data_IF_005205551800
#
_entry.id   IF_005205551800
#
_cell.length_a   1.000
_cell.length_b   1.000
_cell.length_c   1.000
_cell.angle_alpha   90.00
_cell.angle_beta   90.00
_cell.angle_gamma   90.00
#
_symmetry.space_group_name_H-M   'P 1'
#
loop_
_entity.id
_entity.type
_entity.pdbx_description
1 polymer ?
#
# COMPACT_ATOMS: atom_id res chain seq x y z
N UNK A 1 -7.24 -15.21 8.72
CA UNK A 1 -6.44 -15.06 9.71
C UNK A 1 -7.55 -13.25 10.12
N UNK A 2 -7.30 -12.68 11.16
CA UNK A 2 -7.52 -11.75 11.73
C UNK A 2 -6.55 -10.65 11.64
N UNK A 3 -7.09 -9.23 11.35
CA UNK A 3 -6.50 -8.06 10.97
C UNK A 3 -5.05 -7.90 11.59
N UNK A 4 -4.97 -8.36 12.95
CA UNK A 4 -4.00 -8.39 13.72
C UNK A 4 -2.95 -9.43 13.23
N UNK A 5 -3.32 -10.67 12.88
CA UNK A 5 -1.93 -11.65 12.35
C UNK A 5 -1.52 -11.24 10.98
N UNK A 6 -2.34 -10.42 10.22
CA UNK A 6 -2.06 -10.09 8.75
C UNK A 6 -0.91 -8.76 9.18
N UNK A 7 -1.11 -8.29 9.88
CA UNK A 7 0.14 -7.36 10.54
C UNK A 7 1.28 -7.62 10.74
N UNK A 8 1.07 -8.91 11.56
CA UNK A 8 2.25 -9.50 12.42
C UNK A 8 2.85 -10.33 11.01
N UNK A 9 2.28 -10.82 10.23
CA UNK A 9 2.76 -11.62 8.85
C UNK A 9 3.72 -10.78 8.25
N UNK A 10 3.12 -9.44 7.86
CA UNK A 10 4.11 -8.19 7.22
C UNK A 10 5.12 -8.43 8.10
N UNK A 11 5.15 -7.69 9.42
CA UNK A 11 6.21 -8.01 10.23
C UNK A 11 7.45 -8.56 10.04
N UNK A 12 7.21 -9.95 10.45
CA UNK A 12 7.91 -11.00 10.09
C UNK A 12 8.59 -11.28 9.08
N UNK A 13 7.93 -11.22 7.46
CA UNK A 13 8.23 -11.18 6.52
C UNK A 13 9.43 -9.90 5.77
N UNK A 14 9.34 -9.20 7.33
CA UNK A 14 10.83 -8.02 6.97
C UNK A 14 10.47 -7.06 5.62
N UNK A 15 9.18 -7.12 5.08
CA UNK A 15 9.14 -6.20 4.09
C UNK A 15 9.05 -4.84 4.20
N UNK A 16 10.24 -4.12 3.08
CA UNK A 16 10.21 -2.78 3.41
C UNK A 16 9.84 -2.04 2.02
N UNK A 17 9.45 -0.76 2.37
CA UNK A 17 8.88 0.98 1.55
C UNK A 17 9.67 0.27 0.44
N UNK A 18 8.82 0.15 -1.11
CA UNK A 18 9.58 0.03 -1.89
C UNK A 18 9.38 1.24 -2.74
N UNK A 19 9.72 2.84 -2.49
CA UNK A 19 9.27 3.63 -2.99
C UNK A 19 10.02 4.45 -2.83
N UNK A 20 11.39 3.68 -1.98
CA UNK A 20 13.03 4.06 -2.21
C UNK A 20 13.28 4.31 -0.84
N UNK A 21 12.67 5.32 0.25
CA UNK A 21 12.43 5.65 1.82
C UNK A 21 13.13 4.26 2.71
N UNK A 22 12.47 2.98 2.11
CA UNK A 22 12.92 1.60 2.40
C UNK A 22 12.21 1.39 3.96
N UNK A 23 11.40 2.41 4.57
CA UNK A 23 10.80 1.90 6.00
C UNK A 23 10.45 0.42 5.76
N UNK A 24 10.48 -0.15 7.08
CA UNK A 24 9.66 -1.24 7.38
C UNK A 24 8.30 -1.34 6.89
N UNK A 25 7.69 -2.16 6.36
CA UNK A 25 5.69 -1.95 5.93
C UNK A 25 5.03 -2.47 7.37
N UNK A 26 5.30 -3.26 8.31
CA UNK A 26 4.59 -4.08 9.43
C UNK A 26 4.64 -3.09 10.25
N UNK A 27 5.92 -2.38 10.42
CA UNK A 27 6.03 -1.41 11.74
C UNK A 27 5.08 0.02 11.17
N UNK A 28 5.47 0.11 10.46
CA UNK A 28 4.24 1.25 10.04
C UNK A 28 3.10 1.02 10.19
N UNK A 29 2.54 -0.16 9.84
CA UNK A 29 1.02 -0.39 9.91
C UNK A 29 0.63 -0.38 11.48
N UNK A 30 1.89 -0.84 12.30
CA UNK A 30 1.24 -0.59 13.76
C UNK A 30 1.08 0.73 14.45
N UNK A 31 1.38 1.34 13.85
CA UNK A 31 1.39 3.20 14.34
C UNK A 31 0.09 3.71 13.87
N UNK A 32 -0.84 3.06 13.25
CA UNK A 32 -2.34 3.53 13.51
C UNK A 32 -2.84 3.48 14.76
N UNK A 33 -3.25 3.87 15.41
CA UNK A 33 -4.10 3.93 16.05
C UNK A 33 -5.16 3.13 16.36
N UNK A 34 -5.30 2.04 17.51
CA UNK A 34 -5.98 0.76 17.60
C UNK A 34 -7.72 1.58 18.25
N UNK A 35 -7.27 2.24 19.32
CA UNK A 35 -8.47 2.94 19.68
C UNK A 35 -9.02 4.06 19.44
N UNK A 36 -9.41 4.48 17.76
CA UNK A 36 -9.93 5.66 17.42
C UNK A 36 -11.22 5.16 16.80
N UNK A 37 -12.24 6.30 16.74
CA UNK A 37 -13.45 6.39 15.73
C UNK A 37 -13.05 7.28 14.73
N UNK A 38 -12.07 7.77 14.45
CA UNK A 38 -11.37 8.08 12.66
C UNK A 38 -11.41 7.68 12.33
N UNK A 39 -11.66 8.23 11.20
CA UNK A 39 -12.04 7.22 9.70
C UNK A 39 -10.25 6.81 9.26
N UNK A 40 -9.65 5.85 8.89
CA UNK A 40 -8.51 5.28 8.42
C UNK A 40 -8.60 4.82 6.96
N UNK A 41 -7.46 5.67 6.40
CA UNK A 41 -6.99 5.07 5.01
C UNK A 41 -6.21 4.67 4.25
N UNK A 42 -6.08 4.33 3.52
CA UNK A 42 -4.76 3.67 2.66
C UNK A 42 -4.58 4.44 1.59
N UNK A 43 -3.62 4.82 1.16
CA UNK A 43 -3.10 5.53 -0.22
C UNK A 43 -2.21 4.79 -0.94
N UNK A 44 -2.42 4.02 -2.08
CA UNK A 44 -1.53 3.46 -3.30
C UNK A 44 -1.13 4.96 -3.89
N UNK A 45 0.43 5.12 -4.04
CA UNK A 45 1.20 6.11 -4.62
C UNK A 45 1.70 5.52 -5.47
N UNK A 46 0.87 6.14 -6.58
CA UNK A 46 1.42 5.92 -8.14
C UNK A 46 2.06 6.74 -9.09
N UNK A 47 2.56 7.72 -8.10
CA UNK A 47 3.33 8.89 -8.93
C UNK A 47 4.10 8.83 -9.54
N UNK A 48 5.08 7.62 -8.90
CA UNK A 48 6.46 7.21 -10.06
C UNK A 48 7.19 8.35 -10.49
N UNK A 49 7.42 9.17 -10.09
CA UNK A 49 7.66 10.83 -10.71
C UNK A 49 9.30 10.44 -10.88
N UNK A 50 10.28 9.81 -10.23
CA UNK A 50 11.68 9.24 -10.20
C UNK A 50 12.11 9.13 -11.64
N UNK A 51 13.41 10.23 -12.18
CA UNK A 51 13.42 9.71 -13.55
C UNK A 51 13.81 8.32 -13.73
N UNK A 52 13.59 7.73 -15.12
CA UNK A 52 14.50 6.51 -15.05
C UNK A 52 13.33 5.20 -14.66
N UNK A 53 11.80 5.43 -13.47
CA UNK A 53 11.27 4.26 -12.68
C UNK A 53 10.23 3.82 -13.87
N UNK A 54 10.15 2.97 -13.67
CA UNK A 54 8.48 2.33 -14.66
C UNK A 54 8.00 0.97 -14.11
N UNK A 55 8.41 0.15 -12.94
CA UNK A 55 8.04 -0.66 -11.88
C UNK A 55 6.33 -0.27 -12.02
N UNK A 56 6.06 0.39 -11.22
CA UNK A 56 4.78 1.00 -10.47
C UNK A 56 3.78 0.75 -12.48
N UNK A 57 3.77 1.36 -13.38
CA UNK A 57 3.72 1.19 -14.21
C UNK A 57 3.32 0.28 -14.96
N UNK A 58 4.36 -0.38 -15.07
CA UNK A 58 4.38 -2.28 -15.52
C UNK A 58 3.73 -2.86 -14.63
N UNK A 59 3.42 -2.86 -13.44
CA UNK A 59 2.86 -3.33 -12.33
C UNK A 59 1.36 -3.15 -12.59
N UNK A 60 0.96 -2.04 -12.81
CA UNK A 60 -0.68 -1.51 -13.17
C UNK A 60 -0.72 -2.01 -14.34
N UNK A 61 0.22 -1.87 -15.40
CA UNK A 61 -0.61 -2.40 -17.13
C UNK A 61 -0.99 -3.83 -17.33
N UNK A 62 0.51 -4.59 -16.09
CA UNK A 62 0.51 -6.42 -16.31
C UNK A 62 -0.59 -7.13 -15.64
N UNK A 63 -0.71 -6.58 -14.17
CA UNK A 63 -1.12 -7.20 -13.33
C UNK A 63 -1.87 -6.37 -12.12
N UNK A 64 -3.08 -5.89 -12.64
CA UNK A 64 -3.47 -4.46 -11.52
C UNK A 64 -4.43 -5.47 -10.17
N UNK A 65 -4.79 -6.53 -11.26
CA UNK A 65 -5.17 -7.09 -9.82
C UNK A 65 -4.58 -8.25 -8.84
N UNK A 66 -3.06 -7.47 -8.96
CA UNK A 66 -2.22 -8.19 -7.94
C UNK A 66 -1.85 -7.11 -7.14
N UNK A 67 -1.82 -5.35 -7.76
CA UNK A 67 -2.27 -4.16 -6.82
C UNK A 67 -3.19 -4.36 -5.76
N UNK A 68 -4.12 -4.63 -6.05
CA UNK A 68 -5.51 -4.22 -5.90
C UNK A 68 -5.88 -5.37 -4.75
N UNK A 69 -5.29 -6.50 -4.73
CA UNK A 69 -5.17 -7.38 -3.55
C UNK A 69 -4.45 -7.00 -2.47
N UNK A 70 -3.33 -6.58 -3.11
CA UNK A 70 -2.35 -6.33 -1.89
C UNK A 70 -2.85 -4.79 -1.27
N UNK A 71 -3.47 -4.04 -1.63
CA UNK A 71 -4.36 -2.81 -1.64
C UNK A 71 -5.28 -3.23 -0.63
N UNK A 72 -6.54 -4.56 -0.73
CA UNK A 72 -7.34 -5.49 0.00
C UNK A 72 -6.68 -5.58 1.21
N UNK A 73 -5.82 -6.17 1.18
CA UNK A 73 -5.18 -7.08 2.19
C UNK A 73 -4.60 -5.76 3.05
N UNK A 74 -3.93 -4.93 2.67
CA UNK A 74 -3.29 -3.81 3.59
C UNK A 74 -4.99 -3.39 4.54
N UNK A 75 -5.57 -2.89 3.70
CA UNK A 75 -6.74 -1.56 3.86
C UNK A 75 -7.70 -3.11 5.11
N UNK A 76 -8.10 -4.49 4.86
CA UNK A 76 -8.37 -5.59 5.38
C UNK A 76 -7.35 -5.11 7.16
N UNK A 77 -5.70 -5.47 7.04
CA UNK A 77 -5.21 -5.67 8.00
C UNK A 77 -5.27 -4.30 9.30
N UNK A 78 -5.27 -2.83 8.62
CA UNK A 78 -5.14 -1.47 9.32
C UNK A 78 -6.42 -1.28 9.59
N UNK A 79 -7.78 -1.65 9.28
CA UNK A 79 -9.21 -1.72 9.42
C UNK A 79 -9.70 -0.39 8.62
N UNK A 80 -9.49 -0.09 7.45
CA UNK A 80 -9.30 1.07 6.25
C UNK A 80 -10.61 0.21 5.96
N UNK A 81 -11.88 1.17 5.74
CA UNK A 81 -12.60 0.95 4.61
C UNK A 81 -13.14 2.01 3.34
N UNK A 82 -11.92 2.72 3.04
CA UNK A 82 -11.35 3.67 1.99
C UNK A 82 -10.42 3.74 1.58
N UNK A 83 -9.90 3.41 0.91
CA UNK A 83 -8.62 3.60 0.29
C UNK A 83 -8.77 4.35 -1.09
N UNK A 84 -7.69 5.07 -1.74
CA UNK A 84 -7.11 5.80 -2.61
C UNK A 84 -6.33 5.34 -3.17
N UNK A 85 -5.95 5.74 -4.58
CA UNK A 85 -5.01 5.43 -5.51
C UNK A 85 -4.59 6.76 -6.19
N UNK A 86 -3.11 7.39 -5.78
CA UNK A 86 -2.44 8.69 -6.70
C UNK A 86 -1.79 8.60 -7.65
N UNK A 87 -3.04 8.45 -8.66
CA UNK A 87 -2.36 8.04 -9.93
C UNK A 87 -1.60 9.83 -10.83
N UNK A 88 -0.39 9.19 -11.05
CA UNK A 88 0.43 10.78 -12.08
C UNK A 88 -1.05 11.47 -12.78
N UNK A 89 -0.67 12.20 -13.57
CA UNK A 89 -1.60 12.40 -14.62
C UNK A 89 -1.22 12.47 -16.03
N UNK A 90 0.31 11.98 -16.18
CA UNK A 90 0.85 11.32 -17.19
C UNK A 90 0.49 10.04 -17.59
N UNK A 91 -0.05 9.60 -16.78
CA UNK A 91 -0.46 7.87 -16.80
C UNK A 91 -2.21 7.81 -17.33
N UNK A 92 -2.54 9.12 -17.57
CA UNK A 92 -3.94 9.14 -18.13
C UNK A 92 -4.75 7.88 -19.03
N UNK A 93 -3.71 7.34 -20.08
CA UNK A 93 -3.53 6.39 -20.80
C UNK A 93 -3.35 5.17 -20.39
N UNK A 94 -3.15 5.23 -19.32
CA UNK A 94 -2.93 3.52 -19.07
C UNK A 94 -3.95 2.81 -18.80
#
# INVERSE_FOLDING_TARGET
>A
MNPAEVTQEVKDSNLRGRGGAGFPAGIKWGFIPKDTDKPKYLINNADESEPGTFKDRLLMNKAPHQMLEGMIIAAYAIGCQTSFIYIRGEFYKE
#
